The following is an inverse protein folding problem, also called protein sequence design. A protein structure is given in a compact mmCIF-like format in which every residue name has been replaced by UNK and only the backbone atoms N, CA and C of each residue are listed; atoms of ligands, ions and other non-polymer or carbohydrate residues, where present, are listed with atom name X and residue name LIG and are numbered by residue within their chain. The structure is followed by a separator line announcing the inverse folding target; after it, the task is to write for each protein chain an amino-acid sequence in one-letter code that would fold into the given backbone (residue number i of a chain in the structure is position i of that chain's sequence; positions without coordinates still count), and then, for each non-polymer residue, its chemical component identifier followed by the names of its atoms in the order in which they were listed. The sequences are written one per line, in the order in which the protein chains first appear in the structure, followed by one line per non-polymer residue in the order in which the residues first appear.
data_IF_313917339026
#
_entry.id   IF_313917339026
#
_cell.length_a   1.000
_cell.length_b   1.000
_cell.length_c   1.000
_cell.angle_alpha   90.00
_cell.angle_beta   90.00
_cell.angle_gamma   90.00
#
_symmetry.space_group_name_H-M   'P 1'
#
loop_
_entity.id
_entity.type
_entity.pdbx_description
1 polymer ?
#
# COMPACT_ATOMS: atom_id res chain seq x y z
N UNK A 1 -5.16 -7.58 -6.06
CA UNK A 1 -5.94 -7.02 -5.21
C UNK A 1 -5.42 -7.20 -4.04
N UNK A 2 -5.64 -6.91 -3.17
CA UNK A 2 -5.01 -6.65 -1.51
C UNK A 2 -4.68 -7.46 -1.01
N UNK A 3 -3.85 -7.58 -0.08
CA UNK A 3 -3.61 -8.70 1.06
C UNK A 3 -4.49 -8.45 2.11
N UNK A 4 -5.39 -9.60 1.97
CA UNK A 4 -6.07 -9.76 3.33
C UNK A 4 -5.39 -9.61 4.58
N UNK A 5 -5.26 -8.48 5.27
CA UNK A 5 -5.05 -8.95 7.16
C UNK A 5 -6.04 -9.26 8.05
N UNK A 6 -5.62 -10.59 8.57
CA UNK A 6 -7.06 -11.31 8.63
C UNK A 6 -6.32 -11.05 10.43
N UNK A 7 -5.92 -10.67 10.70
CA UNK A 7 -5.54 -10.60 12.35
C UNK A 7 -4.20 -9.76 12.18
N UNK A 8 -4.14 -7.99 12.71
CA UNK A 8 -3.81 -7.19 13.26
C UNK A 8 -2.49 -7.15 14.73
N UNK A 9 -3.26 -8.20 15.04
CA UNK A 9 -2.14 -8.54 16.63
C UNK A 9 -1.30 -9.27 16.46
N UNK A 10 -1.57 -10.10 15.08
CA UNK A 10 -0.18 -11.10 14.93
C UNK A 10 0.84 -10.00 14.43
N UNK A 11 1.82 -10.37 14.75
CA UNK A 11 2.92 -9.80 14.70
C UNK A 11 4.16 -10.25 13.35
N UNK A 12 3.16 -11.17 12.61
CA UNK A 12 3.15 -11.95 11.22
C UNK A 12 2.30 -11.45 10.73
N UNK A 13 1.00 -11.61 10.78
CA UNK A 13 0.30 -11.15 9.45
C UNK A 13 -0.07 -9.73 9.26
N UNK A 14 0.44 -8.69 10.37
CA UNK A 14 0.59 -7.48 9.48
C UNK A 14 1.86 -6.76 8.98
N UNK A 15 2.39 -7.69 8.36
CA UNK A 15 3.14 -7.72 7.78
C UNK A 15 2.58 -7.25 6.06
N UNK A 16 1.14 -7.95 6.07
CA UNK A 16 0.40 -8.19 4.86
C UNK A 16 0.06 -6.64 4.84
N UNK A 17 0.00 -5.81 5.59
CA UNK A 17 -0.52 -4.28 5.17
C UNK A 17 0.72 -3.65 4.62
N UNK A 18 2.14 -4.03 5.40
CA UNK A 18 3.27 -3.45 4.73
C UNK A 18 3.30 -3.66 3.58
N UNK A 19 3.18 -5.15 2.86
CA UNK A 19 3.46 -5.51 1.83
C UNK A 19 2.05 -4.85 0.62
N UNK A 20 1.09 -4.75 0.90
CA UNK A 20 -0.02 -3.69 0.61
C UNK A 20 0.43 -2.24 0.30
N UNK A 21 0.88 -1.78 1.04
CA UNK A 21 1.86 0.10 0.65
C UNK A 21 2.96 -0.03 0.25
N UNK A 22 3.96 -1.55 -0.05
CA UNK A 22 4.67 -1.27 -1.09
C UNK A 22 4.27 -1.45 -2.13
N UNK A 23 3.10 -2.47 -2.85
CA UNK A 23 2.86 -2.85 -3.87
C UNK A 23 1.95 -1.41 -4.59
N UNK A 24 1.14 -0.66 -3.32
CA UNK A 24 0.75 0.58 -4.12
C UNK A 24 2.20 1.72 -4.47
N UNK A 25 3.50 1.81 -3.70
CA UNK A 25 4.08 2.54 -4.42
C UNK A 25 4.89 2.10 -5.44
N UNK A 26 5.45 0.82 -5.01
CA UNK A 26 6.00 0.09 -6.91
C UNK A 26 4.49 0.34 -7.85
N UNK A 27 3.50 -0.20 -7.74
CA UNK A 27 2.27 0.67 -8.40
C UNK A 27 2.54 1.69 -9.07
N UNK A 28 2.51 3.08 -8.44
CA UNK A 28 2.42 4.37 -8.55
C UNK A 28 3.83 4.64 -8.94
N UNK A 29 4.90 3.88 -8.90
CA UNK A 29 6.29 4.42 -9.44
C UNK A 29 6.36 3.92 -11.56
N UNK A 30 5.82 2.61 -11.32
CA UNK A 30 5.37 1.64 -12.64
C UNK A 30 4.85 2.92 -13.38
N UNK A 31 3.39 3.21 -13.08
CA UNK A 31 2.49 3.89 -14.04
C UNK A 31 3.11 4.79 -15.04
N UNK A 32 3.67 5.79 -14.65
CA UNK A 32 4.32 7.06 -15.73
C UNK A 32 4.88 6.30 -17.13
N UNK A 33 5.43 4.99 -17.33
CA UNK A 33 6.36 4.33 -17.91
C UNK A 33 5.63 3.23 -18.99
N UNK A 34 4.22 3.52 -18.58
CA UNK A 34 3.06 2.44 -19.62
C UNK A 34 2.14 3.34 -20.47
N UNK A 35 2.84 3.19 -21.84
CA UNK A 35 2.21 3.41 -22.98
C UNK A 35 0.58 3.86 -23.13
N UNK A 36 0.54 2.79 -22.74
CA UNK A 36 -1.63 2.73 -23.02
C UNK A 36 -2.28 3.09 -22.09
N UNK A 37 -2.95 4.31 -22.04
CA UNK A 37 -4.05 4.90 -21.66
C UNK A 37 -4.88 3.65 -20.49
N UNK A 38 -5.61 2.81 -20.98
CA UNK A 38 -6.08 1.64 -20.66
C UNK A 38 -5.00 1.42 -19.40
N UNK A 39 -4.22 0.46 -20.03
CA UNK A 39 -2.94 0.44 -18.58
C UNK A 39 -2.69 1.30 -17.85
N UNK A 40 -2.58 2.28 -17.77
CA UNK A 40 -2.38 3.51 -16.82
C UNK A 40 -3.50 3.55 -15.55
N UNK A 41 -4.53 3.58 -16.68
CA UNK A 41 -5.75 3.07 -15.21
C UNK A 41 -5.98 2.16 -14.41
N UNK A 42 -6.08 0.81 -14.93
CA UNK A 42 -5.70 -0.59 -14.15
C UNK A 42 -4.52 -0.25 -13.23
N UNK A 43 -3.69 0.39 -13.62
CA UNK A 43 -2.40 0.20 -12.71
C UNK A 43 -3.14 1.15 -11.56
N UNK A 44 -3.44 2.26 -11.79
CA UNK A 44 -3.57 3.31 -10.68
C UNK A 44 -4.92 2.89 -9.98
N UNK A 45 -5.79 2.54 -10.50
CA UNK A 45 -7.13 1.25 -9.54
C UNK A 45 -6.36 0.07 -8.99
N UNK A 46 -5.67 -0.15 -9.48
CA UNK A 46 -4.70 -1.40 -8.32
C UNK A 46 -4.35 -1.07 -7.17
N UNK A 47 -3.20 -0.01 -7.73
CA UNK A 47 -2.71 1.06 -6.81
C UNK A 47 -3.49 1.33 -5.38
N UNK A 48 -4.20 2.15 -6.05
CA UNK A 48 -5.30 3.04 -4.65
C UNK A 48 -5.85 1.75 -4.11
N UNK A 49 -6.28 0.75 -4.42
CA UNK A 49 -6.82 0.00 -3.74
C UNK A 49 -6.16 -0.52 -2.51
N UNK A 50 -5.07 -1.11 -3.37
CA UNK A 50 -3.69 -1.47 -2.25
C UNK A 50 -3.36 -0.26 -0.93
N UNK A 51 -3.10 0.93 -1.11
CA UNK A 51 -3.19 1.82 -0.66
C UNK A 51 -4.62 2.18 0.61
N UNK A 52 -5.43 2.38 0.04
CA UNK A 52 -7.18 2.69 0.84
C UNK A 52 -7.16 1.15 1.64
N UNK A 53 -6.94 0.42 1.41
CA UNK A 53 -7.01 -0.64 2.49
C UNK A 53 -6.67 -0.77 3.65
N UNK A 54 -4.97 -0.09 3.31
CA UNK A 54 -4.41 0.09 4.15
C UNK A 54 -4.10 0.99 5.12
N UNK A 55 -4.33 2.56 4.80
CA UNK A 55 -4.24 3.55 5.06
C UNK A 55 -4.90 3.79 6.71
N UNK A 56 -6.30 3.22 6.82
CA UNK A 56 -6.98 3.13 8.03
C UNK A 56 -6.20 2.34 9.16
N UNK A 57 -5.25 1.60 9.02
CA UNK A 57 -4.98 0.90 9.56
C UNK A 57 -3.47 1.01 10.57
N UNK A 58 -2.95 2.09 9.73
CA UNK A 58 -1.19 2.08 9.99
C UNK A 58 -1.12 3.27 11.24
N UNK A 59 -1.84 3.83 11.36
CA UNK A 59 -1.82 4.27 13.26
C UNK A 59 -3.39 3.31 13.87
N UNK A 60 -2.27 1.79 14.59
CA UNK A 60 -3.06 0.74 15.09
C UNK A 60 -2.99 0.96 17.01
N UNK A 61 -3.45 0.58 17.85
CA UNK A 61 -3.13 0.30 19.02
C UNK A 61 -1.57 -0.37 19.47
N UNK A 62 -1.52 -1.65 17.96
CA UNK A 62 -0.59 -2.17 18.43
C UNK A 62 0.67 -1.85 17.73
N UNK A 63 2.16 -1.92 18.50
CA UNK A 63 2.84 -1.46 18.32
C UNK A 63 4.02 -2.28 17.14
N UNK A 64 3.42 -3.61 17.12
CA UNK A 64 3.91 -4.33 16.03
C UNK A 64 3.67 -3.64 14.46
N UNK A 65 2.56 -2.78 14.37
CA UNK A 65 2.73 -2.58 13.05
C UNK A 65 2.51 -1.01 12.43
N UNK A 66 2.70 0.09 13.51
CA UNK A 66 2.85 1.25 13.87
C UNK A 66 4.43 1.64 13.79
N UNK A 67 5.44 0.82 14.23
CA UNK A 67 6.44 1.26 14.17
C UNK A 67 7.53 1.17 12.87
N UNK A 68 6.78 0.68 12.43
CA UNK A 68 7.81 0.62 10.46
C UNK A 68 6.45 0.65 9.61
N UNK A 69 5.26 0.74 9.59
CA UNK A 69 4.03 0.95 8.98
C UNK A 69 4.05 2.41 7.76
N UNK A 70 4.54 2.95 8.98
CA UNK A 70 4.49 4.56 8.72
C UNK A 70 5.57 5.12 7.15
N UNK A 71 6.45 4.34 7.71
CA UNK A 71 7.68 4.36 6.48
C UNK A 71 7.26 3.97 4.98
N UNK A 72 6.51 2.57 5.06
CA UNK A 72 6.08 2.25 3.84
C UNK A 72 4.31 3.25 3.14
N UNK A 73 3.67 4.06 4.17
CA UNK A 73 3.08 4.94 3.78
C UNK A 73 3.42 6.05 3.37
N UNK A 74 4.72 6.73 3.83
CA UNK A 74 4.96 7.94 3.75
C UNK A 74 5.46 7.54 1.94
N UNK A 75 5.99 6.62 1.31
CA UNK A 75 6.65 6.37 0.49
C UNK A 75 5.53 6.22 -0.65
N UNK A 76 3.96 5.36 -0.55
CA UNK A 76 3.52 5.11 -1.04
C UNK A 76 2.69 6.71 -1.50
N UNK A 77 2.24 7.59 -0.29
CA UNK A 77 1.55 8.72 -0.21
C UNK A 77 2.37 9.87 -1.31
N UNK A 78 4.13 9.59 -0.93
CA UNK A 78 5.00 10.46 -2.03
C UNK A 78 4.66 10.55 -3.00
N UNK A 79 4.43 8.67 -3.51
CA UNK A 79 4.78 8.79 -4.84
C UNK A 79 3.24 8.55 -5.97
N UNK A 80 2.38 8.59 -4.97
CA UNK A 80 0.93 9.02 -5.61
C UNK A 80 1.18 10.12 -5.87
N UNK A 81 1.11 11.31 -4.90
CA UNK A 81 1.26 12.35 -5.49
C UNK A 81 1.78 13.37 -6.47
N UNK A 82 2.39 12.34 -7.19
CA UNK A 82 3.31 13.00 -8.15
C UNK A 82 2.15 12.25 -9.70
#
# INVERSE_FOLDING_TARGET
TPANVSDRSDPKIVHLDGLNLSRAWCLYGIHPFLKKKKQRKQILAAAWRHLVTTIPHIASEHYEGTHWLASFAVYALSTESK
#
